data_IF_552123950251
#
_entry.id   IF_552123950251
#
_cell.length_a   1.000
_cell.length_b   1.000
_cell.length_c   1.000
_cell.angle_alpha   90.00
_cell.angle_beta   90.00
_cell.angle_gamma   90.00
#
_symmetry.space_group_name_H-M   'P 1'
#
loop_
_entity.id
_entity.type
_entity.pdbx_description
1 polymer ?
#
# COMPACT_ATOMS: atom_id res chain seq x y z
N UNK A 1 -3.02 2.45 -22.27
CA UNK A 1 -3.30 3.57 -21.42
C UNK A 1 -4.55 2.07 -20.46
N UNK A 2 -3.75 1.93 -19.05
CA UNK A 2 -4.70 1.24 -18.12
C UNK A 2 -5.84 1.99 -17.63
N UNK A 3 -6.89 1.41 -17.30
CA UNK A 3 -7.66 1.96 -16.78
C UNK A 3 -8.97 1.43 -15.51
N UNK A 4 -9.97 1.60 -14.66
CA UNK A 4 -10.42 0.59 -13.89
C UNK A 4 -12.35 1.67 -13.57
N UNK A 5 -13.21 0.85 -13.79
CA UNK A 5 -14.30 1.56 -13.01
C UNK A 5 -14.54 1.28 -11.63
N UNK A 6 -14.55 1.78 -10.76
CA UNK A 6 -15.35 1.00 -9.70
C UNK A 6 -16.52 1.48 -9.27
N UNK A 7 -17.41 1.54 -8.09
CA UNK A 7 -18.20 2.24 -7.54
C UNK A 7 -18.54 2.65 -6.08
N UNK A 8 -18.44 3.58 -5.76
CA UNK A 8 -18.20 4.58 -4.76
C UNK A 8 -19.65 5.05 -4.20
N UNK A 9 -20.17 5.14 -3.06
CA UNK A 9 -21.65 5.85 -2.25
C UNK A 9 -22.02 5.31 -3.66
N UNK A 10 -22.90 4.50 -4.32
CA UNK A 10 -23.57 4.94 -5.45
C UNK A 10 -23.22 5.40 -6.55
N UNK A 11 -22.12 5.89 -6.74
CA UNK A 11 -21.41 6.60 -8.11
C UNK A 11 -20.42 5.96 -8.65
N UNK A 12 -20.30 6.09 -10.30
CA UNK A 12 -19.25 5.18 -11.04
C UNK A 12 -18.46 6.11 -10.79
N UNK A 13 -17.23 5.89 -10.67
CA UNK A 13 -15.73 6.69 -10.39
C UNK A 13 -14.53 5.81 -11.80
N UNK A 14 -14.37 6.93 -12.65
CA UNK A 14 -13.95 6.33 -13.84
C UNK A 14 -12.25 6.57 -13.14
N UNK A 15 -11.01 5.85 -13.06
CA UNK A 15 -10.01 5.66 -13.20
C UNK A 15 -9.08 5.24 -13.66
N UNK A 16 -8.13 6.54 -14.55
CA UNK A 16 -7.57 5.79 -15.52
C UNK A 16 -6.21 6.56 -14.94
N UNK A 17 -5.06 5.65 -16.04
CA UNK A 17 -3.38 5.43 -15.63
C UNK A 17 -3.33 7.15 -16.26
N UNK A 18 -2.24 7.47 -14.66
CA UNK A 18 -1.58 9.13 -14.83
C UNK A 18 -0.22 9.02 -15.16
N UNK A 19 0.12 9.88 -16.06
CA UNK A 19 1.23 10.02 -16.34
C UNK A 19 2.30 10.62 -14.99
N UNK A 20 3.82 10.12 -14.81
CA UNK A 20 4.76 10.42 -13.64
C UNK A 20 4.79 11.82 -13.17
N UNK A 21 4.36 12.84 -14.04
CA UNK A 21 4.35 14.17 -13.48
C UNK A 21 3.22 14.44 -12.71
N UNK A 22 1.86 13.61 -13.05
CA UNK A 22 0.54 13.89 -12.40
C UNK A 22 0.54 12.93 -10.65
N UNK A 23 1.32 12.08 -10.92
CA UNK A 23 1.84 10.90 -10.00
C UNK A 23 2.70 12.34 -8.89
N UNK A 24 3.54 12.67 -9.66
CA UNK A 24 4.54 13.69 -8.97
C UNK A 24 3.82 14.59 -8.27
N UNK A 25 2.77 15.37 -8.48
CA UNK A 25 1.60 16.34 -7.80
C UNK A 25 1.09 15.70 -6.56
N UNK A 26 0.37 14.10 -7.11
CA UNK A 26 -0.25 13.86 -5.94
C UNK A 26 0.43 13.38 -4.43
N UNK A 27 1.90 12.50 -4.63
CA UNK A 27 2.33 12.24 -3.85
C UNK A 27 2.65 13.13 -2.57
N UNK A 28 3.04 14.07 -2.71
CA UNK A 28 3.38 15.33 -1.21
C UNK A 28 1.84 15.43 -0.94
N UNK A 29 0.97 15.57 -1.41
CA UNK A 29 -0.48 15.66 -0.98
C UNK A 29 -0.63 14.44 0.19
N UNK A 30 -0.88 13.25 -0.55
CA UNK A 30 -1.15 12.36 0.59
C UNK A 30 -0.17 11.85 1.87
N UNK A 31 0.99 12.42 1.34
CA UNK A 31 2.07 11.94 2.49
C UNK A 31 1.73 12.27 3.97
N UNK A 32 0.70 13.30 4.24
CA UNK A 32 0.54 13.58 5.56
C UNK A 32 -0.28 12.68 6.30
N UNK A 33 -1.53 11.62 5.08
CA UNK A 33 -2.29 10.77 5.39
C UNK A 33 -1.38 9.81 5.75
N UNK A 34 -0.96 9.41 4.74
CA UNK A 34 0.25 8.16 5.27
C UNK A 34 0.92 7.81 6.53
N UNK A 35 1.07 8.91 6.84
CA UNK A 35 2.21 9.53 8.17
C UNK A 35 1.27 9.18 9.03
N UNK A 36 -0.04 9.50 9.18
CA UNK A 36 -0.61 9.16 10.04
C UNK A 36 -1.64 7.54 9.61
N UNK A 37 -1.53 6.78 9.01
CA UNK A 37 -1.81 5.62 8.70
C UNK A 37 -0.36 4.81 9.57
N UNK A 38 0.76 4.86 9.32
CA UNK A 38 2.49 4.52 10.42
C UNK A 38 2.01 4.93 11.76
N UNK A 39 1.35 5.66 11.87
CA UNK A 39 1.42 6.14 13.50
C UNK A 39 0.16 5.04 14.36
N UNK A 40 -0.91 4.65 13.36
CA UNK A 40 -1.85 4.19 13.71
C UNK A 40 -3.29 4.59 14.50
N UNK A 41 -3.22 6.25 14.17
CA UNK A 41 -3.76 7.19 14.12
C UNK A 41 -5.25 7.12 13.13
N UNK A 42 -6.22 5.87 13.50
CA UNK A 42 -7.40 5.96 12.90
C UNK A 42 -8.26 7.12 12.75
N UNK A 43 -8.44 8.03 13.45
CA UNK A 43 -9.22 9.26 13.76
C UNK A 43 -8.33 10.22 12.60
N UNK A 44 -7.25 10.52 13.09
CA UNK A 44 -6.49 10.94 12.12
C UNK A 44 -6.32 10.89 10.64
N UNK A 45 -6.11 9.80 10.76
CA UNK A 45 -6.15 9.12 8.89
C UNK A 45 -8.15 9.25 8.33
N UNK A 46 -8.79 9.01 9.02
CA UNK A 46 -10.21 9.90 8.44
C UNK A 46 -10.30 11.06 8.24
N UNK A 47 -9.99 11.74 9.41
CA UNK A 47 -9.82 13.27 9.23
C UNK A 47 -9.32 14.06 7.95
N UNK A 48 -8.25 13.60 7.83
CA UNK A 48 -7.34 14.05 6.68
C UNK A 48 -7.26 12.90 5.09
N UNK A 49 -8.09 12.02 5.02
CA UNK A 49 -8.46 11.41 3.82
C UNK A 49 -9.88 12.02 3.57
N UNK A 50 -10.67 11.98 4.33
CA UNK A 50 -12.26 12.57 4.29
C UNK A 50 -11.93 13.89 3.15
N UNK A 51 -11.30 15.20 3.99
CA UNK A 51 -10.92 16.62 3.43
C UNK A 51 -9.82 16.59 2.16
N UNK A 52 -8.93 15.36 1.98
CA UNK A 52 -8.06 15.73 1.41
C UNK A 52 -8.05 14.82 0.01
N UNK A 53 -8.86 13.55 0.26
CA UNK A 53 -8.91 13.00 -0.76
C UNK A 53 -9.40 13.03 -2.00
N UNK A 54 -10.57 14.62 -1.55
CA UNK A 54 -11.49 14.94 -2.92
C UNK A 54 -10.48 16.05 -3.82
N UNK A 55 -9.75 16.80 -3.08
CA UNK A 55 -8.94 17.75 -3.68
C UNK A 55 -7.95 16.91 -4.17
N UNK A 56 -6.89 15.99 -3.72
CA UNK A 56 -6.33 14.72 -4.38
C UNK A 56 -6.70 14.29 -5.55
N UNK A 57 -7.91 14.00 -5.78
CA UNK A 57 -8.14 13.14 -6.73
C UNK A 57 -10.08 13.64 -7.21
N UNK A 58 -9.76 14.19 -7.92
CA UNK A 58 -10.72 15.11 -9.03
C UNK A 58 -11.60 14.24 -9.40
N UNK A 59 -11.49 13.06 -9.71
CA UNK A 59 -12.71 12.01 -10.25
C UNK A 59 -13.60 11.71 -9.32
N UNK A 60 -13.25 12.56 -7.48
CA UNK A 60 -14.25 11.99 -6.59
C UNK A 60 -14.97 13.33 -6.29
N UNK A 61 -15.12 14.34 -7.73
CA UNK A 61 -15.75 15.36 -6.97
C UNK A 61 -17.34 15.14 -6.82
N UNK A 62 -18.11 15.53 -6.41
CA UNK A 62 -19.16 15.08 -5.86
C UNK A 62 -19.81 14.03 -5.64
N UNK A 63 -18.65 13.02 -5.11
CA UNK A 63 -18.82 12.04 -4.28
C UNK A 63 -19.22 12.37 -2.70
N UNK A 64 -20.26 11.97 -1.89
CA UNK A 64 -20.40 12.27 -0.50
C UNK A 64 -19.43 11.51 0.02
N UNK A 65 -18.10 11.87 0.59
CA UNK A 65 -16.84 11.08 1.25
C UNK A 65 -17.71 10.39 3.33
N UNK A 66 -18.30 12.15 3.52
CA UNK A 66 -19.00 11.36 4.87
C UNK A 66 -20.10 10.44 5.25
N UNK A 67 -20.27 10.07 3.91
CA UNK A 67 -21.16 8.82 3.89
C UNK A 67 -21.09 7.76 3.18
N UNK A 68 -19.57 8.08 2.71
CA UNK A 68 -19.16 6.86 2.20
C UNK A 68 -18.26 5.95 3.33
N UNK A 69 -18.76 4.30 2.64
CA UNK A 69 -17.78 3.56 3.87
C UNK A 69 -16.60 3.30 4.35
N UNK A 70 -15.56 3.28 4.93
CA UNK A 70 -14.18 3.00 4.62
C UNK A 70 -13.61 2.04 3.51
N UNK A 71 -14.17 1.25 3.57
CA UNK A 71 -14.05 0.09 2.45
C UNK A 71 -14.17 0.49 0.78
N UNK A 72 -15.07 1.20 1.04
CA UNK A 72 -14.93 1.74 -0.63
C UNK A 72 -14.02 2.66 -0.96
N UNK A 73 -13.68 3.95 0.29
CA UNK A 73 -12.38 4.25 0.16
C UNK A 73 -11.13 3.71 0.17
N UNK A 74 -10.80 2.68 1.07
CA UNK A 74 -9.54 1.81 0.50
C UNK A 74 -9.93 0.80 -0.95
N UNK A 75 -11.06 0.42 -1.72
CA UNK A 75 -11.30 -0.01 -2.73
C UNK A 75 -10.91 1.12 -3.83
N UNK A 76 -11.08 2.47 -3.93
CA UNK A 76 -10.42 3.41 -4.48
C UNK A 76 -9.17 3.16 -4.65
N UNK A 77 -8.42 3.58 -3.30
CA UNK A 77 -6.87 3.85 -3.29
C UNK A 77 -6.23 1.99 -4.07
N UNK A 78 -7.27 1.08 -3.76
CA UNK A 78 -6.26 0.23 -4.31
C UNK A 78 -6.59 0.16 -5.92
N UNK A 79 -7.94 0.35 -6.37
CA UNK A 79 -7.80 0.88 -7.71
C UNK A 79 -7.18 1.44 -8.57
N UNK A 80 -6.61 2.78 -7.86
CA UNK A 80 -5.50 3.81 -8.51
C UNK A 80 -4.42 3.45 -8.19
N UNK A 81 -3.81 2.46 -7.24
CA UNK A 81 -2.59 1.83 -7.47
C UNK A 81 -2.70 0.55 -8.46
N UNK A 82 -3.63 -0.18 -8.56
CA UNK A 82 -3.25 -1.03 -9.73
C UNK A 82 -3.01 -0.19 -10.87
N UNK A 83 -3.79 0.59 -11.03
CA UNK A 83 -3.95 1.11 -12.76
C UNK A 83 -2.46 1.81 -12.95
N UNK A 84 -2.08 2.58 -11.49
CA UNK A 84 -0.75 3.62 -11.60
C UNK A 84 0.46 2.62 -11.54
N UNK A 85 0.40 1.73 -10.74
CA UNK A 85 1.96 0.61 -10.13
C UNK A 85 1.51 -0.44 -10.47
N UNK A 86 1.28 -1.16 -11.32
CA UNK A 86 1.39 -2.71 -11.84
C UNK A 86 2.20 -2.78 -11.83
N UNK A 87 3.31 -2.21 -12.27
CA UNK A 87 5.13 -2.87 -12.49
C UNK A 87 5.29 -3.45 -11.05
N UNK A 88 5.10 -2.15 -10.02
CA UNK A 88 5.63 -2.10 -9.02
C UNK A 88 5.10 -3.35 -8.04
N UNK A 89 3.81 -3.27 -7.74
CA UNK A 89 3.00 -4.68 -7.80
C UNK A 89 3.57 -5.64 -7.74
N UNK A 90 4.36 -6.09 -9.03
CA UNK A 90 4.99 -7.42 -9.81
C UNK A 90 6.32 -7.34 -9.02
N UNK A 91 7.11 -6.32 -8.69
CA UNK A 91 8.47 -6.13 -8.43
C UNK A 91 8.18 -6.65 -6.72
N UNK A 92 7.28 -6.02 -5.92
CA UNK A 92 7.51 -5.91 -4.43
C UNK A 92 7.33 -7.40 -4.20
N UNK A 93 6.11 -8.19 -4.66
CA UNK A 93 6.27 -9.17 -3.90
C UNK A 93 7.42 -10.31 -3.86
N UNK A 94 8.28 -10.46 -5.25
CA UNK A 94 9.72 -11.25 -5.11
C UNK A 94 10.53 -10.68 -4.37
N UNK A 95 10.77 -9.07 -4.49
CA UNK A 95 11.87 -8.38 -3.63
C UNK A 95 11.78 -8.85 -2.08
N UNK A 96 10.49 -8.77 -1.25
CA UNK A 96 9.95 -9.22 -0.51
C UNK A 96 10.10 -10.88 0.07
N UNK A 97 9.83 -11.15 -0.97
CA UNK A 97 10.12 -13.00 -0.72
C UNK A 97 11.88 -13.47 -0.45
N UNK A 98 12.16 -12.47 -1.39
CA UNK A 98 13.99 -12.49 -1.17
C UNK A 98 14.75 -12.24 -0.17
N UNK A 99 14.22 -11.08 0.65
CA UNK A 99 14.38 -10.67 1.53
C UNK A 99 14.19 -11.37 3.04
N UNK A 100 12.35 -12.15 3.06
CA UNK A 100 12.68 -13.35 3.65
C UNK A 100 13.16 -14.21 4.03
N UNK A 101 13.19 -14.46 2.78
CA UNK A 101 14.56 -16.03 2.41
C UNK A 101 15.86 -15.73 3.01
N UNK A 102 16.43 -14.62 2.44
CA UNK A 102 17.57 -14.07 3.28
C UNK A 102 17.62 -13.55 4.96
N UNK A 103 16.66 -13.66 5.60
CA UNK A 103 16.34 -13.49 7.28
C UNK A 103 16.36 -14.88 7.22
N UNK A 104 15.32 -15.81 6.70
CA UNK A 104 15.42 -16.86 7.09
C UNK A 104 17.14 -17.68 7.53
N UNK A 105 17.72 -17.24 5.87
CA UNK A 105 19.16 -17.97 5.82
C UNK A 105 20.03 -17.48 7.42
N UNK A 106 19.38 -16.16 7.45
CA UNK A 106 20.64 -15.60 8.53
C UNK A 106 20.75 -16.19 9.72
N UNK A 107 18.98 -16.78 10.10
CA UNK A 107 18.53 -17.04 10.91
C UNK A 107 18.82 -18.69 11.35
N UNK A 108 18.80 -19.57 10.05
CA UNK A 108 19.57 -20.71 10.04
C UNK A 108 21.10 -21.16 10.18
N UNK A 109 21.72 -20.60 9.73
CA UNK A 109 23.15 -20.26 10.55
C UNK A 109 23.96 -19.74 11.50
N UNK A 110 22.84 -19.09 12.26
CA UNK A 110 22.76 -18.37 13.86
C UNK A 110 22.37 -19.94 14.85
N UNK A 111 21.58 -21.19 14.09
CA UNK A 111 20.95 -22.01 15.09
C UNK A 111 21.66 -23.61 14.51
N UNK A 112 23.12 -23.80 14.20
CA UNK A 112 23.80 -24.68 14.42
C UNK A 112 24.08 -25.18 15.79
N UNK A 113 23.86 -26.05 16.28
CA UNK A 113 23.61 -26.35 17.75
C UNK A 113 25.31 -26.75 17.72
N UNK A 114 25.99 -26.40 18.52
CA UNK A 114 27.36 -26.81 19.00
C UNK A 114 27.09 -28.59 19.51
N UNK A 115 27.20 -29.37 18.37
CA UNK A 115 26.43 -30.84 19.32
C UNK A 115 28.30 -31.69 18.94
N UNK A 116 28.89 -31.54 20.67
CA UNK A 116 29.49 -33.30 20.73
C UNK A 116 30.92 -33.33 19.99
N UNK A 117 31.78 -32.70 20.90
CA UNK A 117 33.01 -33.20 20.98
C UNK A 117 33.45 -34.04 22.34
N UNK A 118 32.17 -35.39 22.64
CA UNK A 118 32.80 -36.14 22.98
C UNK A 118 32.75 -37.58 22.92
N UNK A 119 33.92 -38.41 22.90
CA UNK A 119 34.33 -40.03 22.92
C UNK A 119 34.86 -40.08 21.66
N UNK A 120 36.20 -39.51 21.64
CA UNK A 120 37.50 -40.30 20.95
C UNK A 120 38.50 -40.79 22.15
N UNK A 121 38.19 -42.19 21.74
CA UNK A 121 39.39 -43.57 22.27
C UNK A 121 39.78 -43.76 23.49
N UNK A 122 39.50 -44.72 23.80
CA UNK A 122 39.83 -46.13 24.59
C UNK A 122 40.50 -46.44 25.52
#
# INVERSE_FOLDING_TARGET
MRSKNIEISGKNIFIQEQKIKEIKGIIPKISGAWTEIGKGDIAGVVDRLGVQIVEIFPELKGVDIDECYPSELEGFVEAWIDVNFTGVKKIVGPLLSLAKLGQTKLVSDLAEPLDSQTTGKN
#
